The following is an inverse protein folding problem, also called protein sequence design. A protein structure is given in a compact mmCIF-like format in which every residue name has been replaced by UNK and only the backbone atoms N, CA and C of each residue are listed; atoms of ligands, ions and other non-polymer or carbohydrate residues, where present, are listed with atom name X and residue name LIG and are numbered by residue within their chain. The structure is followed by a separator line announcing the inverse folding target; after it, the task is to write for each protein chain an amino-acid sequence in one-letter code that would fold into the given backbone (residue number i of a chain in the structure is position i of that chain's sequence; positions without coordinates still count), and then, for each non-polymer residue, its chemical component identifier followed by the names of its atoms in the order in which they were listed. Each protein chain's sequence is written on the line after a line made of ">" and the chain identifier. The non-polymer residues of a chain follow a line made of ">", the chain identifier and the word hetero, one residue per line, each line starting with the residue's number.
data_IF_933692474816
#
_entry.id   IF_933692474816
#
_cell.length_a   1.000
_cell.length_b   1.000
_cell.length_c   1.000
_cell.angle_alpha   90.00
_cell.angle_beta   90.00
_cell.angle_gamma   90.00
#
_symmetry.space_group_name_H-M   'P 1'
#
loop_
_entity.id
_entity.type
_entity.pdbx_description
1 polymer ?
#
# COMPACT_ATOMS: atom_id res chain seq x y z
N UNK A 1 -7.81 -18.70 17.98
CA UNK A 1 -6.85 -19.14 16.43
C UNK A 1 -5.60 -19.67 17.07
N UNK A 2 -5.18 -20.74 16.37
CA UNK A 2 -3.55 -21.16 16.70
C UNK A 2 -2.74 -20.16 16.76
N UNK A 3 -1.90 -19.80 17.34
CA UNK A 3 -0.48 -19.33 17.19
C UNK A 3 0.41 -20.14 15.98
N UNK A 4 0.53 -21.06 15.86
CA UNK A 4 1.34 -21.72 14.36
C UNK A 4 0.36 -21.07 12.93
N UNK A 5 -0.54 -20.66 12.94
CA UNK A 5 -1.56 -19.66 11.73
C UNK A 5 -0.83 -18.55 11.57
N UNK A 6 -1.11 -18.15 12.32
CA UNK A 6 -0.37 -16.74 12.14
C UNK A 6 0.93 -16.49 11.08
N UNK A 7 2.13 -17.34 11.78
CA UNK A 7 3.50 -17.42 11.78
C UNK A 7 3.58 -17.92 9.73
N UNK A 8 2.46 -18.76 9.87
CA UNK A 8 2.63 -18.98 7.90
C UNK A 8 2.30 -18.12 7.27
N UNK A 9 1.20 -17.66 7.79
CA UNK A 9 0.59 -16.51 6.38
C UNK A 9 1.73 -15.24 6.21
N UNK A 10 2.05 -14.75 7.53
CA UNK A 10 3.09 -14.01 7.66
C UNK A 10 4.27 -14.21 6.92
N UNK A 11 5.05 -15.61 6.93
CA UNK A 11 5.92 -15.71 5.88
C UNK A 11 5.62 -15.90 4.44
N UNK A 12 4.68 -16.54 4.21
CA UNK A 12 3.92 -16.57 2.55
C UNK A 12 3.78 -14.89 2.44
N UNK A 13 3.79 -13.84 3.03
CA UNK A 13 3.87 -12.50 3.62
C UNK A 13 4.97 -11.69 2.40
N UNK A 14 5.74 -12.34 3.77
CA UNK A 14 7.34 -12.12 3.60
C UNK A 14 8.19 -12.41 2.73
N UNK A 15 7.78 -13.83 1.69
CA UNK A 15 8.57 -14.12 0.61
C UNK A 15 7.81 -13.16 -0.67
N UNK A 16 6.36 -12.88 -0.32
CA UNK A 16 5.89 -12.18 -1.60
C UNK A 16 6.71 -10.85 -1.32
N UNK A 17 6.55 -10.25 -0.34
CA UNK A 17 7.08 -8.66 -0.16
C UNK A 17 8.18 -8.18 -1.05
N UNK A 18 8.92 -9.31 -1.20
CA UNK A 18 10.43 -9.15 -1.55
C UNK A 18 10.51 -8.91 -2.91
N UNK A 19 9.51 -9.41 -4.04
CA UNK A 19 9.14 -9.49 -5.16
C UNK A 19 8.21 -7.90 -5.35
N UNK A 20 7.96 -7.78 -4.69
CA UNK A 20 6.53 -6.61 -4.83
C UNK A 20 7.67 -5.33 -4.41
N UNK A 21 8.14 -5.21 -4.03
CA UNK A 21 9.60 -4.37 -3.55
C UNK A 21 10.24 -3.85 -4.79
N UNK A 22 10.80 -5.46 -4.87
CA UNK A 22 11.93 -5.28 -6.29
C UNK A 22 11.02 -4.90 -7.39
N UNK A 23 9.91 -5.09 -7.62
CA UNK A 23 9.18 -4.92 -8.75
C UNK A 23 8.16 -3.77 -8.61
N UNK A 24 8.51 -2.63 -7.66
CA UNK A 24 7.77 -1.70 -6.94
C UNK A 24 7.12 -0.73 -8.70
N UNK A 25 8.08 -0.35 -9.50
CA UNK A 25 8.08 0.87 -10.05
C UNK A 25 7.07 -0.16 -11.09
N UNK A 26 7.02 -1.30 -11.55
CA UNK A 26 6.02 -2.33 -12.34
C UNK A 26 4.83 -2.32 -12.05
N UNK A 27 4.58 -2.79 -11.10
CA UNK A 27 3.14 -2.58 -10.09
C UNK A 27 2.90 -1.60 -10.04
N UNK A 28 3.58 -0.03 -9.82
CA UNK A 28 2.52 1.13 -9.48
C UNK A 28 2.25 1.40 -11.39
N UNK A 29 3.25 1.36 -12.34
CA UNK A 29 2.48 1.34 -13.57
C UNK A 29 1.28 0.45 -14.34
N UNK A 30 1.47 -0.80 -13.72
CA UNK A 30 0.51 -1.69 -14.34
C UNK A 30 -0.86 -1.20 -13.48
N UNK A 31 -1.15 -1.12 -11.80
CA UNK A 31 -2.00 -0.74 -11.29
C UNK A 31 -2.71 0.73 -11.12
N UNK A 32 -1.56 1.84 -11.42
CA UNK A 32 -2.34 2.94 -11.49
C UNK A 32 -3.68 3.33 -12.04
N UNK A 33 -4.26 2.78 -13.67
CA UNK A 33 -5.50 2.98 -13.39
C UNK A 33 -6.55 2.57 -12.04
N UNK A 34 -6.47 1.22 -11.89
CA UNK A 34 -6.88 0.79 -10.66
C UNK A 34 -6.81 1.81 -9.76
N UNK A 35 -5.51 2.36 -9.03
CA UNK A 35 -5.46 3.23 -7.91
C UNK A 35 -6.53 4.54 -8.44
N UNK A 36 -6.40 5.06 -9.55
CA UNK A 36 -7.00 6.54 -9.85
C UNK A 36 -8.86 5.87 -9.95
N UNK A 37 -9.44 4.96 -9.78
CA UNK A 37 -10.48 4.27 -10.36
C UNK A 37 -10.92 4.40 -8.16
N UNK A 38 -9.90 3.55 -7.28
CA UNK A 38 -10.30 2.92 -6.14
C UNK A 38 -10.58 5.17 -5.42
N UNK A 39 -9.49 6.07 -6.03
CA UNK A 39 -8.91 7.20 -5.23
C UNK A 39 -10.83 8.23 -5.55
N UNK A 40 -10.99 7.84 -6.92
CA UNK A 40 -12.45 8.43 -7.44
C UNK A 40 -13.98 8.08 -6.84
N UNK A 41 -13.87 6.50 -6.67
CA UNK A 41 -15.12 6.00 -5.63
C UNK A 41 -15.05 5.66 -4.52
N UNK A 42 -13.71 5.98 -3.72
CA UNK A 42 -13.42 6.30 -2.73
C UNK A 42 -14.03 7.98 -1.92
N UNK A 43 -13.92 8.84 -3.07
CA UNK A 43 -14.30 10.09 -2.60
C UNK A 43 -13.06 10.97 -2.21
N UNK A 44 -11.76 10.61 -2.56
CA UNK A 44 -10.79 11.20 -1.87
C UNK A 44 -10.39 12.72 -2.59
N UNK A 45 -10.10 13.34 -2.16
CA UNK A 45 -9.57 15.03 -2.70
C UNK A 45 -9.02 15.73 -1.69
N UNK A 46 -8.66 16.84 -2.10
CA UNK A 46 -7.51 17.97 -1.50
C UNK A 46 -7.87 17.90 0.20
N UNK A 47 -6.53 17.96 0.78
CA UNK A 47 -7.29 18.79 2.03
C UNK A 47 -7.41 17.37 3.52
N UNK A 48 -7.62 16.14 2.60
CA UNK A 48 -7.91 14.96 3.06
C UNK A 48 -6.79 14.32 4.10
N UNK A 49 -6.80 13.87 5.06
CA UNK A 49 -6.47 12.68 5.87
C UNK A 49 -6.87 11.36 5.71
N UNK A 50 -6.01 10.22 4.78
CA UNK A 50 -6.07 9.09 4.40
C UNK A 50 -5.31 8.24 5.04
N UNK A 51 -5.99 6.74 5.48
CA UNK A 51 -5.36 5.56 6.11
C UNK A 51 -5.58 4.57 4.62
N UNK A 52 -4.19 4.29 4.23
CA UNK A 52 -3.82 3.04 3.50
C UNK A 52 -3.22 2.00 4.45
N UNK A 53 -4.13 0.90 4.19
CA UNK A 53 -3.84 -0.22 5.01
C UNK A 53 -2.68 -1.48 4.21
N UNK A 54 -1.78 -1.71 4.21
CA UNK A 54 -0.71 -3.02 3.57
C UNK A 54 -0.63 -2.53 2.51
N UNK A 55 -0.52 -0.80 2.41
CA UNK A 55 0.36 -0.42 1.29
C UNK A 55 1.35 -0.64 0.73
N UNK A 56 2.32 -1.48 1.19
CA UNK A 56 3.07 -2.32 0.65
C UNK A 56 4.27 -1.30 0.40
N UNK A 57 5.29 -1.61 -1.19
CA UNK A 57 6.37 -0.51 -1.49
C UNK A 57 5.48 0.74 -1.69
N UNK A 58 4.19 1.20 -1.38
CA UNK A 58 3.96 2.53 -1.35
C UNK A 58 2.42 2.75 -2.28
N UNK A 59 1.98 1.77 -3.17
CA UNK A 59 1.12 1.87 -4.07
C UNK A 59 -0.06 1.36 -3.21
N UNK A 60 -1.47 2.10 -3.10
CA UNK A 60 -1.71 3.16 -3.82
C UNK A 60 -0.98 4.42 -2.94
N UNK A 61 -0.77 4.57 -2.08
CA UNK A 61 -0.35 5.60 -1.06
C UNK A 61 0.06 6.98 -2.33
N UNK A 62 1.14 6.45 -2.75
CA UNK A 62 1.84 7.67 -3.50
C UNK A 62 0.64 8.15 -4.49
N UNK A 63 -0.10 8.02 -5.38
CA UNK A 63 -1.07 8.48 -5.78
C UNK A 63 -2.23 9.25 -5.04
N UNK A 64 -2.31 8.03 -4.00
CA UNK A 64 -3.35 9.46 -3.02
C UNK A 64 -2.71 10.35 -2.25
N UNK A 65 -1.46 10.12 -2.19
CA UNK A 65 -0.75 11.71 -1.84
C UNK A 65 -0.35 13.10 -2.87
N UNK A 66 -0.40 12.86 -3.96
CA UNK A 66 -0.69 13.21 -5.05
C UNK A 66 -2.33 13.88 -5.45
N UNK A 67 -3.41 13.84 -4.51
CA UNK A 67 -4.90 13.40 -4.74
C UNK A 67 -5.01 14.47 -3.58
N UNK A 68 -4.58 14.26 -2.31
CA UNK A 68 -4.66 15.25 -1.60
C UNK A 68 -3.87 16.27 -1.30
N UNK A 69 -2.40 16.36 -1.57
CA UNK A 69 -1.88 17.23 -1.98
C UNK A 69 -1.25 17.90 -0.19
N UNK A 70 -0.45 19.24 -0.60
CA UNK A 70 0.63 19.59 0.46
C UNK A 70 -0.32 20.13 1.64
N UNK A 71 -1.84 19.96 1.86
CA UNK A 71 -2.95 20.06 2.84
C UNK A 71 -3.31 18.83 3.51
N UNK A 72 -3.02 18.04 2.69
CA UNK A 72 -3.55 16.48 3.29
C UNK A 72 -2.56 16.18 3.47
N UNK A 73 -2.66 14.81 3.98
CA UNK A 73 -1.85 13.30 4.59
C UNK A 73 -2.24 12.09 4.38
N UNK A 74 -1.29 11.85 3.88
CA UNK A 74 -1.44 9.42 3.50
C UNK A 74 -0.34 8.82 4.91
N UNK A 75 -1.30 8.39 6.08
CA UNK A 75 -0.30 7.52 6.46
C UNK A 75 -0.21 5.97 5.65
N UNK A 76 0.33 5.37 5.07
CA UNK A 76 0.79 4.00 5.02
C UNK A 76 1.03 3.15 5.72
N UNK A 77 0.35 2.44 6.40
CA UNK A 77 0.93 1.04 7.05
C UNK A 77 1.05 -0.25 6.02
N UNK A 78 2.09 -1.10 6.42
CA UNK A 78 2.25 -2.13 5.98
C UNK A 78 3.27 -2.89 7.41
N UNK A 79 3.45 -3.87 7.16
CA UNK A 79 3.91 -5.37 8.07
C UNK A 79 5.55 -5.08 7.89
N UNK A 80 6.25 -4.89 8.61
CA UNK A 80 7.62 -4.29 8.31
C UNK A 80 8.49 -5.28 8.91
N UNK A 81 8.07 -6.86 8.15
CA UNK A 81 9.26 -8.13 7.99
C UNK A 81 10.31 -7.23 6.82
N UNK A 82 11.34 -7.02 7.13
CA UNK A 82 12.77 -7.02 6.75
C UNK A 82 13.38 -7.93 7.37
N UNK A 83 12.57 -9.48 7.04
CA UNK A 83 14.44 -10.28 7.54
C UNK A 83 14.88 -9.86 6.50
N UNK A 84 16.15 -9.15 7.30
CA UNK A 84 17.15 -9.17 6.76
C UNK A 84 18.06 -10.80 7.31
#
# INVERSE_FOLDING_TARGET
>A
MSDTQIDAGLREWCESAGYWEEHSGTIRAMFAPVTLALIKDAGIVEGQSVLDVAGGPGEPSLGIAETVGPTGSVTCTDDPQRVK
#
